data_IF_467004363787
#
_entry.id   IF_467004363787
#
_cell.length_a   1.000
_cell.length_b   1.000
_cell.length_c   1.000
_cell.angle_alpha   90.00
_cell.angle_beta   90.00
_cell.angle_gamma   90.00
#
_symmetry.space_group_name_H-M   'P 1'
#
loop_
_entity.id
_entity.type
_entity.pdbx_description
1 polymer ?
#
# COMPACT_ATOMS: atom_id res chain seq x y z
N UNK A 1 50.12 -25.23 -4.94
CA UNK A 1 50.40 -26.66 -4.85
C UNK A 1 48.65 -27.14 -5.09
N UNK A 2 49.18 -28.04 -6.20
CA UNK A 2 47.71 -28.48 -6.41
C UNK A 2 47.30 -29.93 -5.40
N UNK A 3 46.13 -29.76 -4.94
CA UNK A 3 45.50 -30.80 -4.27
C UNK A 3 44.99 -31.65 -5.04
N UNK A 4 45.72 -32.78 -5.33
CA UNK A 4 44.90 -34.20 -6.14
C UNK A 4 44.01 -34.40 -4.94
N UNK A 5 42.85 -34.48 -5.25
CA UNK A 5 41.59 -35.17 -4.08
C UNK A 5 41.79 -36.45 -5.05
N UNK A 6 41.59 -37.48 -4.18
CA UNK A 6 42.29 -39.05 -4.73
C UNK A 6 40.61 -39.85 -4.10
N UNK A 7 40.83 -40.70 -5.35
CA UNK A 7 39.54 -41.36 -5.16
C UNK A 7 38.74 -42.23 -4.71
N UNK A 8 39.81 -42.06 -3.30
CA UNK A 8 39.53 -43.23 -2.06
C UNK A 8 38.14 -42.62 -1.38
N UNK A 9 37.91 -41.41 -1.25
CA UNK A 9 37.16 -40.83 0.14
C UNK A 9 35.51 -40.95 -0.46
N UNK A 10 35.22 -41.80 -0.67
CA UNK A 10 33.60 -41.98 -1.02
C UNK A 10 32.48 -42.03 -0.10
N UNK A 11 33.10 -41.72 1.61
CA UNK A 11 32.70 -41.32 2.60
C UNK A 11 32.37 -40.27 3.22
N UNK A 12 33.40 -39.47 2.44
CA UNK A 12 32.90 -37.83 2.39
C UNK A 12 32.08 -37.49 1.75
N UNK A 13 31.34 -37.88 0.39
CA UNK A 13 30.26 -37.46 0.06
C UNK A 13 28.81 -37.27 0.71
N UNK A 14 28.77 -36.34 1.77
CA UNK A 14 27.84 -35.91 3.14
C UNK A 14 26.95 -36.42 1.98
N UNK A 15 26.11 -37.24 2.49
CA UNK A 15 24.35 -36.77 1.69
C UNK A 15 23.52 -35.52 1.63
N UNK A 16 23.51 -35.14 0.05
CA UNK A 16 23.00 -33.98 0.31
C UNK A 16 21.93 -34.05 0.77
N UNK A 17 20.97 -33.76 2.09
CA UNK A 17 20.31 -33.77 2.62
C UNK A 17 18.83 -32.20 2.21
N UNK A 18 18.17 -32.91 0.70
CA UNK A 18 17.23 -32.55 0.97
C UNK A 18 17.80 -31.72 -0.55
N UNK A 19 16.73 -31.82 -1.73
CA UNK A 19 16.48 -30.61 -3.05
C UNK A 19 15.37 -29.79 -2.32
N UNK A 20 15.85 -28.72 -1.55
CA UNK A 20 14.43 -27.62 -1.48
C UNK A 20 15.17 -27.04 -2.79
N UNK A 21 13.55 -26.56 -3.40
CA UNK A 21 13.82 -25.64 -4.36
C UNK A 21 13.29 -24.26 -2.73
N UNK A 22 14.09 -23.05 -3.47
CA UNK A 22 13.75 -22.06 -2.79
C UNK A 22 12.30 -21.26 -3.11
N UNK A 23 11.51 -21.86 -3.23
CA UNK A 23 10.13 -21.36 -3.73
C UNK A 23 9.74 -20.31 -2.71
N UNK A 24 9.27 -19.28 -2.66
CA UNK A 24 8.55 -18.74 -1.55
C UNK A 24 7.39 -17.67 -2.28
N UNK A 25 5.96 -18.19 -1.77
CA UNK A 25 4.96 -17.68 -2.31
C UNK A 25 4.32 -16.32 -1.43
N UNK A 26 3.95 -15.13 -2.03
CA UNK A 26 3.24 -14.45 -1.06
C UNK A 26 2.05 -14.11 -2.34
N UNK A 27 0.83 -13.66 -1.01
CA UNK A 27 -0.25 -13.38 -1.53
C UNK A 27 -1.21 -12.28 -0.86
N UNK A 28 -1.43 -11.27 -1.36
CA UNK A 28 -2.31 -10.04 -1.24
C UNK A 28 -2.99 -9.74 -1.54
N UNK A 29 -4.55 -9.38 -0.77
CA UNK A 29 -5.73 -9.47 -0.68
C UNK A 29 -6.11 -8.05 -0.86
N UNK A 30 -7.24 -6.95 -1.48
CA UNK A 30 -7.57 -5.92 -0.70
C UNK A 30 -8.75 -5.52 -1.32
N UNK A 31 -9.50 -4.85 -0.06
CA UNK A 31 -10.77 -3.85 -0.64
C UNK A 31 -11.25 -3.03 -0.58
N UNK A 32 -11.47 -1.92 -1.36
CA UNK A 32 -11.36 -0.70 -0.78
C UNK A 32 -12.67 -0.06 -1.37
N UNK A 33 -13.49 0.57 -0.42
CA UNK A 33 -14.18 1.69 -0.94
C UNK A 33 -14.02 2.83 -0.52
N UNK A 34 -14.67 3.66 -1.69
CA UNK A 34 -14.66 4.96 -1.81
C UNK A 34 -15.77 6.03 -2.04
N UNK A 35 -16.35 7.30 -1.13
CA UNK A 35 -17.58 8.12 -1.25
C UNK A 35 -16.74 9.06 -1.65
N UNK A 36 -18.01 9.72 -2.68
CA UNK A 36 -17.44 11.30 -3.04
C UNK A 36 -18.73 11.90 -3.14
N UNK A 37 -19.01 12.81 -2.43
CA UNK A 37 -20.28 14.12 -1.96
C UNK A 37 -20.43 15.27 -1.81
N UNK A 38 -20.49 15.93 -3.30
CA UNK A 38 -20.97 17.37 -4.04
C UNK A 38 -22.00 17.93 -3.50
N UNK A 39 -21.92 19.14 -2.55
CA UNK A 39 -22.80 19.53 -2.14
C UNK A 39 -22.51 21.40 -3.25
N UNK A 40 -23.64 22.15 -3.88
CA UNK A 40 -23.87 23.04 -4.46
C UNK A 40 -22.39 23.00 -5.39
N UNK A 41 -21.84 21.90 -6.11
CA UNK A 41 -20.76 22.03 -6.45
C UNK A 41 -19.47 23.42 -5.64
N UNK A 42 -19.41 23.57 -4.51
CA UNK A 42 -18.75 24.18 -3.74
C UNK A 42 -18.10 23.21 -2.90
N UNK A 43 -18.50 22.86 -2.42
CA UNK A 43 -18.09 21.80 -1.16
C UNK A 43 -18.00 20.42 -1.26
N UNK A 44 -16.57 19.22 -1.24
CA UNK A 44 -16.29 18.39 -1.91
C UNK A 44 -16.26 17.64 -1.11
N UNK A 45 -16.56 16.37 -0.25
CA UNK A 45 -16.26 15.15 0.43
C UNK A 45 -15.97 14.52 -0.26
N UNK A 46 -14.67 13.80 0.18
CA UNK A 46 -13.77 12.19 0.20
C UNK A 46 -13.35 11.64 1.29
N UNK A 47 -14.84 10.77 1.59
CA UNK A 47 -13.76 9.78 2.16
C UNK A 47 -13.59 7.97 1.72
N UNK A 48 -12.47 7.77 2.31
CA UNK A 48 -11.69 5.94 1.58
C UNK A 48 -11.74 5.29 2.63
N UNK A 49 -11.87 4.04 2.60
CA UNK A 49 -11.52 3.18 3.75
C UNK A 49 -11.13 2.14 2.31
N UNK A 50 -9.72 1.14 3.31
CA UNK A 50 -8.96 0.02 2.32
C UNK A 50 -8.64 -0.95 3.29
N UNK A 51 -8.76 -2.14 2.73
CA UNK A 51 -8.88 -3.35 4.11
C UNK A 51 -8.03 -4.26 3.01
N UNK A 52 -6.60 -4.37 3.48
CA UNK A 52 -5.72 -5.09 3.15
C UNK A 52 -5.46 -6.29 3.83
N UNK A 53 -4.85 -7.11 3.35
CA UNK A 53 -4.35 -9.15 3.55
C UNK A 53 -3.29 -9.26 2.96
N UNK A 54 -2.37 -9.46 3.88
CA UNK A 54 -0.85 -10.22 2.78
C UNK A 54 -0.80 -11.37 3.88
N UNK A 55 -0.74 -12.28 2.77
CA UNK A 55 0.04 -13.74 3.48
C UNK A 55 1.31 -13.64 4.21
N UNK A 56 1.77 -12.73 4.20
CA UNK A 56 3.73 -12.66 4.85
C UNK A 56 2.98 -12.12 6.16
N UNK A 57 2.12 -11.34 6.77
CA UNK A 57 1.85 -11.13 7.79
C UNK A 57 1.57 -12.16 9.04
N UNK A 58 2.09 -11.61 10.46
CA UNK A 58 1.70 -13.05 11.01
C UNK A 58 0.18 -13.60 11.22
N UNK A 59 0.27 -14.49 11.60
CA UNK A 59 -0.83 -15.05 12.05
C UNK A 59 -1.65 -14.33 12.84
N UNK A 60 -3.21 -14.36 12.50
CA UNK A 60 -4.22 -13.65 13.16
C UNK A 60 -4.36 -11.83 13.04
N UNK A 61 -3.18 -11.76 12.37
CA UNK A 61 -2.97 -9.72 12.00
C UNK A 61 -2.71 -9.57 10.39
N UNK A 62 -3.10 -10.80 10.20
CA UNK A 62 -3.22 -10.61 7.91
C UNK A 62 -3.50 -9.48 7.48
N UNK A 63 -4.77 -9.00 8.58
CA UNK A 63 -5.94 -7.52 7.63
C UNK A 63 -5.29 -6.17 8.06
N UNK A 64 -5.28 -5.36 7.88
CA UNK A 64 -4.95 -3.96 8.01
C UNK A 64 -6.13 -3.37 7.42
N UNK A 65 -6.78 -1.92 8.16
CA UNK A 65 -7.75 -0.84 7.48
C UNK A 65 -6.83 0.19 7.21
N UNK A 66 -6.91 1.42 6.49
CA UNK A 66 -6.51 2.48 5.88
C UNK A 66 -7.58 3.26 5.71
N UNK A 67 -8.78 3.87 6.48
CA UNK A 67 -9.11 4.81 6.61
C UNK A 67 -8.48 6.01 5.96
N UNK A 68 -9.17 6.98 4.86
CA UNK A 68 -8.93 8.64 4.65
C UNK A 68 -10.31 8.99 4.40
N UNK A 69 -9.98 10.61 5.03
CA UNK A 69 -10.94 11.36 4.31
C UNK A 69 -10.05 13.25 3.59
N UNK A 70 -10.88 13.45 3.05
CA UNK A 70 -10.47 14.95 2.59
C UNK A 70 -11.96 15.80 2.69
N UNK A 71 -11.29 17.16 2.68
CA UNK A 71 -12.21 18.28 2.41
C UNK A 71 -11.73 19.05 1.33
N UNK A 72 -12.51 19.53 0.51
CA UNK A 72 -12.01 20.51 -0.86
C UNK A 72 -13.15 21.52 -0.66
N UNK A 73 -13.27 22.76 -0.62
CA UNK A 73 -13.67 23.58 -0.72
C UNK A 73 -13.48 24.89 -1.69
N UNK A 74 -14.56 24.90 -2.95
CA UNK A 74 -14.17 25.90 -3.76
C UNK A 74 -14.43 26.88 -3.59
N UNK A 75 -13.09 27.92 -3.20
CA UNK A 75 -13.87 29.32 -2.58
C UNK A 75 -14.44 30.32 -4.09
N UNK A 76 -13.47 29.66 -5.27
CA UNK A 76 -13.96 30.47 -6.46
C UNK A 76 -15.04 30.71 -6.91
N UNK A 77 -16.10 29.85 -5.97
CA UNK A 77 -17.84 29.61 -6.27
C UNK A 77 -18.74 30.10 -5.56
N UNK A 78 -18.01 31.27 -4.13
CA UNK A 78 -18.92 31.85 -3.13
C UNK A 78 -19.14 33.06 -3.65
N UNK A 79 -20.20 33.58 -3.55
CA UNK A 79 -20.61 34.67 -3.96
C UNK A 79 -20.03 36.07 -3.30
N UNK A 80 -19.08 36.46 -2.69
CA UNK A 80 -18.24 37.33 -2.71
C UNK A 80 -16.87 37.17 -3.29
N UNK A 81 -16.50 35.86 -4.11
CA UNK A 81 -15.56 36.19 -4.90
C UNK A 81 -16.10 36.17 -6.15
N UNK A 82 -16.90 36.87 -6.53
CA UNK A 82 -17.49 36.74 -7.89
C UNK A 82 -16.94 38.02 -7.97
N UNK A 83 -16.64 39.00 -7.59
CA UNK A 83 -16.15 40.30 -8.49
C UNK A 83 -14.88 40.64 -8.14
N UNK A 84 -13.62 39.16 -7.78
CA UNK A 84 -12.77 39.65 -7.78
C UNK A 84 -11.61 38.90 -9.25
N UNK A 85 -11.85 39.87 -9.98
CA UNK A 85 -11.56 39.07 -11.87
C UNK A 85 -10.18 38.90 -11.59
N UNK A 86 -8.92 38.80 -10.81
CA UNK A 86 -7.61 38.44 -10.57
C UNK A 86 -7.56 37.30 -10.43
N UNK A 87 -8.58 36.64 -10.19
CA UNK A 87 -7.97 34.84 -9.43
C UNK A 87 -9.41 34.16 -10.14
N UNK A 88 -8.84 33.79 -11.16
CA UNK A 88 -9.86 32.76 -12.08
C UNK A 88 -10.42 31.79 -11.28
N UNK A 89 -9.71 31.04 -10.46
CA UNK A 89 -9.78 29.86 -9.98
C UNK A 89 -8.86 29.56 -8.68
N UNK A 90 -9.71 29.42 -7.26
CA UNK A 90 -9.25 29.29 -6.10
C UNK A 90 -9.69 27.81 -5.52
N UNK A 91 -8.83 26.96 -5.27
CA UNK A 91 -9.90 25.33 -4.18
C UNK A 91 -8.73 25.80 -3.04
N UNK A 92 -9.31 25.00 -2.14
CA UNK A 92 -8.61 25.07 -0.66
C UNK A 92 -8.99 23.07 -0.75
N UNK A 93 -8.00 22.52 -0.35
CA UNK A 93 -8.28 21.00 0.23
C UNK A 93 -7.88 20.63 1.79
N UNK A 94 -7.94 19.64 2.08
CA UNK A 94 -7.57 19.56 3.58
C UNK A 94 -7.42 18.07 3.37
N UNK A 95 -7.07 17.23 3.92
CA UNK A 95 -6.84 16.18 4.07
C UNK A 95 -5.87 15.13 4.87
N UNK A 96 -6.64 13.78 5.65
CA UNK A 96 -6.27 12.82 6.53
C UNK A 96 -6.11 11.68 6.40
N UNK A 97 -5.17 10.31 6.24
CA UNK A 97 -5.03 9.38 5.97
C UNK A 97 -4.51 8.43 6.80
N UNK A 98 -4.46 7.19 6.84
CA UNK A 98 -3.50 6.28 7.70
C UNK A 98 -3.06 5.74 6.24
N UNK A 99 -1.63 5.34 6.12
CA UNK A 99 -0.98 4.38 5.50
C UNK A 99 -0.19 3.42 5.94
N UNK A 100 -0.12 1.82 5.45
CA UNK A 100 1.18 1.03 5.96
C UNK A 100 1.38 0.56 5.07
N UNK A 101 2.76 -0.15 5.13
CA UNK A 101 3.88 -1.12 4.22
C UNK A 101 3.43 -2.34 4.42
N UNK A 102 3.45 -3.28 3.92
CA UNK A 102 3.79 -4.97 3.87
C UNK A 102 5.06 -5.19 3.36
N UNK A 103 6.13 -4.48 2.40
CA UNK A 103 7.15 -5.34 2.32
C UNK A 103 8.05 -5.43 3.00
N UNK A 104 7.77 -6.88 3.74
CA UNK A 104 9.19 -7.71 4.33
C UNK A 104 8.97 -8.75 3.67
N UNK A 105 10.19 -9.77 3.86
CA UNK A 105 10.86 -10.90 2.96
C UNK A 105 9.93 -12.23 3.65
N UNK A 106 9.49 -12.67 2.31
CA UNK A 106 8.99 -13.86 3.56
C UNK A 106 9.86 -14.96 3.52
#
# INVERSE_FOLDING_TARGET
>A
ASSKELWYNLHSAGSLSGFGTGLTESQLTSYMARMNYGFKDRYLLTASVRWDGSSVLAPGHKWATFPSAALAWRIDQEDFMKDINWISQLKLRLGFGVTGNAAIAP
#
